data_IF_066730720537
#
_entry.id   IF_066730720537
#
_cell.length_a   1.000
_cell.length_b   1.000
_cell.length_c   1.000
_cell.angle_alpha   90.00
_cell.angle_beta   90.00
_cell.angle_gamma   90.00
#
_symmetry.space_group_name_H-M   'P 1'
#
loop_
_entity.id
_entity.type
_entity.pdbx_description
1 polymer ?
#
# COMPACT_ATOMS: atom_id res chain seq x y z
N UNK A 1 41.58 0.81 -36.94
CA UNK A 1 40.85 2.10 -36.78
C UNK A 1 42.18 3.61 -37.26
N UNK A 2 41.88 4.18 -37.26
CA UNK A 2 42.74 5.66 -37.86
C UNK A 2 42.98 6.82 -36.64
N UNK A 3 43.64 6.49 -35.58
CA UNK A 3 43.51 7.49 -34.56
C UNK A 3 44.34 8.60 -35.28
N UNK A 4 44.00 10.06 -35.00
CA UNK A 4 44.18 11.03 -35.61
C UNK A 4 45.42 12.02 -34.36
N UNK A 5 45.43 11.27 -33.21
CA UNK A 5 46.52 11.75 -32.29
C UNK A 5 46.99 10.79 -32.17
N UNK A 6 47.29 9.38 -32.01
CA UNK A 6 47.99 8.36 -31.62
C UNK A 6 48.55 7.81 -33.63
N UNK A 7 50.09 7.83 -33.74
CA UNK A 7 50.56 7.01 -34.69
C UNK A 7 50.83 5.88 -34.80
N UNK A 8 49.79 5.31 -34.53
CA UNK A 8 50.03 3.55 -34.83
C UNK A 8 50.05 3.14 -36.43
N UNK A 9 51.20 2.07 -35.85
CA UNK A 9 51.71 2.06 -37.79
C UNK A 9 51.03 0.63 -37.76
N UNK A 10 50.34 -0.09 -37.40
CA UNK A 10 50.08 -1.55 -37.75
C UNK A 10 51.04 -2.58 -37.63
N UNK A 11 52.08 -2.36 -36.65
CA UNK A 11 53.05 -3.16 -36.21
C UNK A 11 52.17 -3.98 -34.93
N UNK A 12 52.54 -5.28 -34.68
CA UNK A 12 52.17 -5.86 -33.52
C UNK A 12 52.62 -5.82 -32.41
N UNK A 13 53.45 -4.07 -32.34
CA UNK A 13 54.06 -3.40 -31.06
C UNK A 13 53.02 -2.36 -31.15
N UNK A 14 52.20 -2.09 -31.85
CA UNK A 14 51.18 -1.05 -32.06
C UNK A 14 49.41 -1.46 -31.47
N UNK A 15 49.12 -2.81 -32.04
CA UNK A 15 48.05 -3.38 -31.68
C UNK A 15 48.13 -3.78 -30.08
N UNK A 16 49.12 -3.94 -29.53
CA UNK A 16 49.33 -4.31 -28.19
C UNK A 16 49.05 -2.37 -27.29
N UNK A 17 49.60 -1.36 -28.12
CA UNK A 17 49.61 -0.07 -27.55
C UNK A 17 47.79 0.06 -27.61
N UNK A 18 47.38 -0.26 -28.85
CA UNK A 18 46.02 0.36 -28.88
C UNK A 18 45.69 -0.58 -27.73
N UNK A 19 45.01 -1.83 -27.54
CA UNK A 19 44.47 -2.18 -26.30
C UNK A 19 44.85 -1.70 -25.07
N UNK A 20 45.97 -0.96 -24.70
CA UNK A 20 46.47 -0.33 -23.59
C UNK A 20 45.69 1.04 -23.28
N UNK A 21 45.83 1.65 -24.65
CA UNK A 21 45.19 2.86 -24.34
C UNK A 21 43.84 2.87 -24.13
N UNK A 22 42.82 1.72 -25.13
CA UNK A 22 41.96 1.52 -24.58
C UNK A 22 41.22 1.02 -22.97
N UNK A 23 42.10 0.26 -22.58
CA UNK A 23 41.99 0.00 -21.20
C UNK A 23 42.62 0.84 -20.28
N UNK A 24 43.10 2.00 -20.54
CA UNK A 24 43.49 3.24 -19.68
C UNK A 24 42.01 4.26 -20.09
N UNK A 25 41.58 4.41 -21.18
CA UNK A 25 40.33 4.88 -21.53
C UNK A 25 39.43 4.33 -20.92
N UNK A 26 39.23 3.25 -20.51
CA UNK A 26 37.94 2.59 -19.51
C UNK A 26 38.23 2.58 -18.52
N UNK A 27 39.21 2.35 -17.83
CA UNK A 27 39.76 2.52 -16.63
C UNK A 27 39.33 4.01 -16.09
N UNK A 28 39.70 5.10 -16.89
CA UNK A 28 39.55 6.43 -16.69
C UNK A 28 38.07 6.66 -16.28
N UNK A 29 37.32 6.34 -17.24
CA UNK A 29 36.05 6.60 -17.18
C UNK A 29 35.17 5.79 -16.62
N UNK A 30 35.48 4.63 -15.53
CA UNK A 30 35.13 3.82 -14.49
C UNK A 30 35.33 4.71 -13.00
N UNK A 31 36.56 5.30 -13.09
CA UNK A 31 37.59 5.47 -12.16
C UNK A 31 36.57 6.79 -12.03
N UNK A 32 36.51 7.90 -12.77
CA UNK A 32 35.37 9.38 -13.14
C UNK A 32 34.25 8.76 -11.79
N UNK A 33 33.23 7.90 -12.84
CA UNK A 33 32.08 7.75 -12.51
C UNK A 33 32.40 7.42 -11.02
N UNK A 34 32.83 6.36 -10.61
CA UNK A 34 33.60 5.95 -9.15
C UNK A 34 33.41 7.40 -7.98
N UNK A 35 34.79 8.35 -8.34
CA UNK A 35 34.85 9.81 -7.82
C UNK A 35 33.39 10.54 -7.60
N UNK A 36 33.15 10.48 -8.67
CA UNK A 36 31.32 11.80 -9.03
C UNK A 36 30.92 10.87 -8.13
N UNK A 37 30.14 9.74 -8.13
CA UNK A 37 29.10 8.76 -7.18
C UNK A 37 29.66 9.18 -5.84
N UNK A 38 30.88 8.95 -4.95
CA UNK A 38 31.49 8.98 -3.97
C UNK A 38 31.22 10.19 -3.30
N UNK A 39 31.34 11.57 -4.43
CA UNK A 39 30.41 12.44 -3.96
C UNK A 39 29.21 13.40 -3.77
N UNK A 40 28.86 12.51 -4.56
CA UNK A 40 27.33 12.53 -4.56
C UNK A 40 26.81 11.69 -3.62
N UNK A 41 27.45 10.66 -2.77
CA UNK A 41 26.96 9.98 -1.63
C UNK A 41 27.20 10.71 -0.48
N UNK A 42 28.45 11.66 -0.50
CA UNK A 42 28.31 12.26 0.82
C UNK A 42 27.27 13.55 0.49
N UNK A 43 27.55 14.06 -0.53
CA UNK A 43 26.59 15.07 -0.53
C UNK A 43 24.94 15.02 -0.11
N UNK A 44 24.64 13.33 -0.82
CA UNK A 44 23.50 12.80 -0.37
C UNK A 44 23.23 12.74 1.66
N UNK A 45 24.11 11.87 1.94
CA UNK A 45 24.33 11.84 3.68
C UNK A 45 24.04 13.48 4.19
N UNK A 46 24.62 13.92 3.61
CA UNK A 46 24.47 15.40 4.33
C UNK A 46 23.08 16.06 3.57
N UNK A 47 22.08 15.33 3.42
CA UNK A 47 20.56 15.70 2.88
C UNK A 47 20.62 16.60 2.01
N UNK A 48 21.94 17.35 1.13
CA UNK A 48 21.70 18.48 0.15
C UNK A 48 21.20 17.79 -1.25
N UNK A 49 20.77 18.76 -2.25
CA UNK A 49 19.90 18.15 -3.44
C UNK A 49 21.49 18.56 -4.50
N UNK A 50 21.16 16.93 -4.46
CA UNK A 50 22.30 16.27 -5.62
C UNK A 50 22.22 16.51 -7.15
N UNK A 51 21.37 17.99 -7.20
CA UNK A 51 20.98 18.32 -8.66
C UNK A 51 19.79 17.76 -9.34
N UNK A 52 19.07 18.46 -10.53
CA UNK A 52 17.94 17.71 -11.20
C UNK A 52 16.45 19.15 -10.70
N UNK A 53 15.61 18.61 -11.07
CA UNK A 53 14.69 19.84 -10.89
C UNK A 53 13.71 18.89 -8.99
N UNK A 54 13.81 19.80 -8.12
CA UNK A 54 13.53 19.36 -7.12
C UNK A 54 11.89 18.91 -7.24
N UNK A 55 11.21 17.96 -6.39
CA UNK A 55 10.16 17.58 -6.43
C UNK A 55 9.15 18.91 -6.23
N UNK A 56 8.07 18.33 -6.23
CA UNK A 56 6.59 19.73 -6.16
C UNK A 56 6.69 20.27 -4.50
N UNK A 57 6.17 21.18 -4.29
CA UNK A 57 6.11 21.41 -2.93
C UNK A 57 7.46 21.94 -2.55
N UNK A 58 8.68 21.27 -3.46
CA UNK A 58 9.76 22.11 -2.62
C UNK A 58 10.85 23.07 -3.48
N UNK A 59 11.57 23.39 -3.04
CA UNK A 59 12.64 24.70 -2.97
C UNK A 59 14.03 24.52 -2.87
N UNK A 60 14.63 24.73 -3.87
CA UNK A 60 16.52 24.35 -3.28
C UNK A 60 16.98 25.71 -2.45
N UNK A 61 17.29 25.63 -1.66
CA UNK A 61 17.74 26.46 -0.67
C UNK A 61 19.73 26.91 -1.50
N UNK A 62 19.98 28.22 -1.16
CA UNK A 62 21.35 28.57 -1.88
C UNK A 62 22.32 27.68 -1.25
N UNK A 63 22.14 27.02 0.18
CA UNK A 63 23.19 26.52 0.34
C UNK A 63 22.82 24.20 0.39
N UNK A 64 21.94 24.42 -0.77
CA UNK A 64 21.54 22.78 -1.71
C UNK A 64 20.37 22.38 -0.77
N UNK A 65 20.05 23.01 0.22
CA UNK A 65 18.73 22.17 1.19
C UNK A 65 17.66 22.14 0.83
N UNK A 66 16.36 21.51 0.86
CA UNK A 66 15.45 21.44 0.74
C UNK A 66 14.24 22.35 1.59
N UNK A 67 13.78 23.38 0.81
CA UNK A 67 13.17 23.96 1.60
C UNK A 67 11.72 23.98 0.87
N UNK A 68 10.32 24.00 2.42
CA UNK A 68 9.11 23.40 1.76
C UNK A 68 8.74 24.84 0.61
N UNK A 69 8.06 24.76 -0.40
CA UNK A 69 7.64 26.19 -1.06
C UNK A 69 5.17 25.80 -0.67
N UNK A 70 5.30 27.16 0.12
CA UNK A 70 4.12 26.86 0.62
C UNK A 70 2.82 26.47 -0.68
N UNK A 71 3.12 27.36 -1.79
CA UNK A 71 2.20 27.35 -2.71
C UNK A 71 2.13 26.37 -3.37
N UNK A 72 3.25 25.37 -3.71
CA UNK A 72 2.89 24.12 -4.53
C UNK A 72 3.00 22.79 -3.29
N UNK A 73 3.27 23.24 -1.83
CA UNK A 73 2.71 22.32 -1.34
C UNK A 73 1.61 21.85 -0.55
N UNK A 74 0.43 23.26 -0.92
CA UNK A 74 -0.94 23.19 -1.09
C UNK A 74 -1.33 21.95 -1.79
N UNK A 75 -0.68 22.17 -3.11
CA UNK A 75 -1.17 21.26 -4.22
C UNK A 75 -0.77 20.00 -3.57
N UNK A 76 0.45 19.10 -2.81
CA UNK A 76 0.93 18.57 -2.76
C UNK A 76 -0.45 17.82 -1.51
N UNK A 77 -0.40 18.48 -0.62
CA UNK A 77 -1.22 18.18 0.57
C UNK A 77 -2.38 18.00 0.32
N UNK A 78 -3.31 18.20 -0.71
CA UNK A 78 -4.33 18.73 -1.53
C UNK A 78 -4.87 17.03 -2.51
N UNK A 79 -3.30 16.89 -3.21
CA UNK A 79 -3.27 15.09 -3.58
C UNK A 79 -3.43 14.23 -2.85
N UNK A 80 -3.02 14.72 -1.32
CA UNK A 80 -2.62 13.38 -0.56
C UNK A 80 -4.11 13.34 -0.16
N UNK A 81 -4.71 14.33 0.51
CA UNK A 81 -6.56 14.33 0.93
C UNK A 81 -7.04 13.76 0.26
N UNK A 82 -7.20 14.42 -0.84
CA UNK A 82 -8.59 13.56 -1.69
C UNK A 82 -7.96 12.48 -2.10
N UNK A 83 -6.66 12.07 -1.93
CA UNK A 83 -6.40 10.30 -2.77
C UNK A 83 -7.29 9.38 -1.02
N UNK A 84 -6.91 9.85 0.15
CA UNK A 84 -7.08 9.15 1.29
C UNK A 84 -8.60 9.24 1.12
N UNK A 85 -9.53 10.38 0.58
CA UNK A 85 -10.60 10.54 0.98
C UNK A 85 -11.42 9.58 -0.01
N UNK A 86 -10.34 8.59 -0.74
CA UNK A 86 -11.24 7.78 -1.40
C UNK A 86 -11.55 8.13 -3.41
N UNK A 87 -11.01 9.45 -3.51
CA UNK A 87 -11.51 9.92 -4.67
C UNK A 87 -10.21 9.30 -5.35
N UNK A 88 -10.52 8.66 -6.49
CA UNK A 88 -9.61 7.75 -7.79
C UNK A 88 -8.95 9.50 -9.01
N UNK A 89 -7.78 8.54 -9.23
CA UNK A 89 -6.48 9.24 -10.08
C UNK A 89 -7.68 10.32 -10.80
N UNK A 90 -8.86 10.07 -11.19
CA UNK A 90 -9.30 10.82 -12.52
C UNK A 90 -10.05 12.57 -11.98
N UNK A 91 -10.35 11.70 -10.89
CA UNK A 91 -11.49 13.36 -10.30
C UNK A 91 -10.33 13.83 -9.76
N UNK A 92 -8.62 13.60 -9.48
CA UNK A 92 -8.03 14.34 -8.48
C UNK A 92 -7.27 14.98 -9.85
N UNK A 93 -7.33 14.84 -10.68
CA UNK A 93 -6.77 15.60 -12.09
C UNK A 93 -7.43 16.42 -12.29
N UNK A 94 -8.68 16.00 -12.60
CA UNK A 94 -9.84 17.09 -13.00
C UNK A 94 -10.11 17.87 -11.92
N UNK A 95 -9.68 17.77 -10.96
CA UNK A 95 -10.13 19.03 -9.70
C UNK A 95 -8.82 19.64 -9.66
N UNK A 96 -7.34 19.50 -9.92
CA UNK A 96 -6.22 20.74 -10.21
C UNK A 96 -6.36 20.88 -11.46
N UNK A 97 -6.52 20.16 -12.43
CA UNK A 97 -6.95 21.12 -13.91
C UNK A 97 -8.00 22.33 -13.60
N UNK A 98 -8.71 22.29 -12.90
CA UNK A 98 -10.27 22.98 -12.88
C UNK A 98 -9.42 24.61 -12.05
N UNK A 99 -8.69 23.85 -11.04
CA UNK A 99 -7.76 24.96 -10.09
C UNK A 99 -6.77 25.70 -10.61
N UNK A 100 -6.37 25.19 -11.99
CA UNK A 100 -5.20 25.45 -13.03
C UNK A 100 -3.58 25.38 -12.64
N UNK A 101 -3.95 24.25 -11.32
CA UNK A 101 -2.69 23.68 -11.09
C UNK A 101 -1.67 22.78 -11.88
N UNK A 102 -0.74 23.24 -12.13
CA UNK A 102 1.01 22.44 -12.56
C UNK A 102 1.37 21.99 -12.24
N UNK A 103 2.02 20.69 -12.89
CA UNK A 103 3.24 20.05 -12.21
C UNK A 103 4.59 21.06 -11.85
N UNK A 104 5.72 20.42 -11.36
CA UNK A 104 6.63 21.54 -11.38
C UNK A 104 7.64 21.90 -12.63
N UNK A 105 7.21 21.25 -14.01
CA UNK A 105 7.67 21.35 -15.35
C UNK A 105 6.67 22.19 -16.05
N UNK A 106 5.50 22.92 -15.27
CA UNK A 106 4.43 23.58 -16.02
C UNK A 106 3.19 22.97 -17.03
N UNK A 107 3.54 21.38 -16.43
CA UNK A 107 2.84 20.88 -17.50
C UNK A 107 1.22 20.40 -16.48
N UNK A 108 0.18 19.57 -17.02
CA UNK A 108 -1.12 19.27 -16.66
C UNK A 108 -0.52 17.90 -16.10
N UNK A 109 -1.36 17.48 -15.34
CA UNK A 109 -1.31 16.28 -14.07
C UNK A 109 -2.13 15.21 -15.11
N UNK A 110 -0.77 14.38 -15.01
CA UNK A 110 -1.61 12.77 -15.67
C UNK A 110 -1.32 12.02 -14.76
N UNK A 111 -2.50 10.87 -14.64
CA UNK A 111 -2.12 9.68 -13.40
C UNK A 111 -0.75 9.02 -13.41
N UNK A 112 0.55 9.13 -14.04
CA UNK A 112 1.44 8.88 -13.85
C UNK A 112 2.22 9.59 -12.92
N UNK A 113 1.84 11.08 -12.84
CA UNK A 113 2.37 12.11 -12.08
C UNK A 113 1.48 12.22 -10.62
N UNK A 114 0.29 11.42 -10.33
CA UNK A 114 -0.53 11.26 -8.95
C UNK A 114 0.08 10.07 -8.71
N UNK A 115 0.79 9.08 -9.38
CA UNK A 115 1.03 8.20 -8.43
C UNK A 115 2.52 8.02 -7.85
N UNK A 116 2.98 9.07 -9.40
CA UNK A 116 4.74 9.51 -8.68
C UNK A 116 4.81 10.44 -7.23
N UNK A 117 3.71 11.24 -7.00
CA UNK A 117 3.45 12.08 -5.89
C UNK A 117 3.28 11.38 -4.25
N UNK A 118 2.15 10.30 -4.77
CA UNK A 118 1.72 9.56 -3.83
C UNK A 118 2.70 8.56 -3.17
N UNK A 119 3.39 7.57 -4.51
CA UNK A 119 4.90 7.25 -3.78
C UNK A 119 6.49 7.86 -3.29
N UNK A 120 6.35 8.60 -3.39
CA UNK A 120 7.60 9.62 -2.81
C UNK A 120 7.42 9.96 -1.65
N UNK A 121 8.37 9.39 -0.91
CA UNK A 121 8.76 9.45 0.43
C UNK A 121 9.11 10.77 1.04
N UNK A 122 9.71 11.42 0.23
CA UNK A 122 10.54 12.71 0.13
C UNK A 122 9.15 13.61 1.21
N UNK A 123 7.91 13.42 0.89
CA UNK A 123 6.84 13.71 1.20
C UNK A 123 6.90 13.35 2.49
N UNK A 124 6.98 12.98 3.13
CA UNK A 124 6.78 12.22 4.81
C UNK A 124 8.32 12.54 5.59
N UNK A 125 9.43 13.53 4.45
CA UNK A 125 10.50 13.71 5.51
C UNK A 125 11.76 12.86 5.05
N UNK A 126 11.48 11.58 4.18
CA UNK A 126 12.31 10.56 4.34
C UNK A 126 13.84 11.36 2.92
N UNK A 127 14.62 11.64 3.12
CA UNK A 127 15.30 11.79 2.23
C UNK A 127 16.12 10.64 1.43
N UNK A 128 15.64 10.86 0.20
CA UNK A 128 16.10 9.29 -0.63
C UNK A 128 17.28 9.84 -2.02
N UNK A 129 18.44 9.07 -2.30
CA UNK A 129 19.05 9.04 -3.40
C UNK A 129 19.65 7.81 -3.67
N UNK A 130 20.08 7.70 -5.03
CA UNK A 130 20.47 6.55 -5.66
C UNK A 130 19.38 5.87 -5.53
N UNK A 131 17.99 5.48 -5.43
CA UNK A 131 16.65 4.47 -5.92
C UNK A 131 17.01 4.28 -7.56
N UNK A 132 17.03 4.46 -8.43
CA UNK A 132 16.65 4.20 -10.21
C UNK A 132 17.64 3.38 -10.57
N UNK A 133 17.24 2.13 -11.09
CA UNK A 133 18.39 1.35 -11.34
C UNK A 133 19.09 1.60 -12.31
N UNK A 134 20.21 0.64 -13.13
CA UNK A 134 21.05 1.52 -14.00
C UNK A 134 20.28 1.57 -15.92
N UNK A 135 20.90 2.17 -16.01
CA UNK A 135 20.24 2.17 -18.01
C UNK A 135 20.94 0.42 -18.29
N UNK A 136 20.07 -0.18 -19.60
CA UNK A 136 20.02 -1.15 -20.19
C UNK A 136 21.03 -1.11 -21.40
N UNK A 137 21.63 -2.06 -22.23
CA UNK A 137 22.78 -2.09 -22.53
C UNK A 137 22.33 -1.18 -24.22
N UNK A 138 20.82 -1.02 -24.17
CA UNK A 138 20.55 -0.11 -25.15
C UNK A 138 20.27 1.23 -24.51
N UNK A 139 20.93 1.71 -23.53
CA UNK A 139 20.82 3.23 -22.89
C UNK A 139 18.67 3.09 -21.79
N UNK A 140 17.92 2.28 -22.35
CA UNK A 140 16.76 3.04 -21.57
C UNK A 140 16.94 2.07 -20.47
N UNK A 141 16.25 3.22 -19.65
CA UNK A 141 15.60 3.00 -18.67
C UNK A 141 14.51 2.19 -17.41
N UNK A 142 14.59 1.25 -16.87
CA UNK A 142 13.27 1.06 -16.59
C UNK A 142 12.94 1.54 -15.00
N UNK A 143 11.98 2.33 -15.24
CA UNK A 143 11.65 3.33 -14.27
C UNK A 143 10.51 2.32 -13.07
N UNK A 144 10.47 1.21 -12.88
CA UNK A 144 10.38 0.00 -12.14
C UNK A 144 11.01 -0.60 -11.56
N UNK A 145 11.77 -0.50 -11.46
CA UNK A 145 13.07 -1.71 -11.07
C UNK A 145 13.89 -0.53 -10.40
N UNK A 146 14.15 -0.51 -9.16
CA UNK A 146 14.68 -0.02 -7.86
C UNK A 146 16.24 -1.00 -8.14
N UNK A 147 17.38 -0.03 -7.24
CA UNK A 147 18.02 -0.86 -7.02
C UNK A 147 18.19 -1.41 -5.78
N UNK A 148 19.11 -2.42 -5.53
CA UNK A 148 19.18 -3.29 -4.03
C UNK A 148 19.14 -2.39 -3.02
N UNK A 149 18.66 -2.42 -1.78
CA UNK A 149 18.48 -1.91 -1.09
C UNK A 149 19.66 -1.38 0.14
N UNK A 150 20.52 -1.97 -0.24
CA UNK A 150 22.11 -1.28 0.52
C UNK A 150 23.01 -0.52 -0.59
N UNK A 151 22.34 -0.30 -1.88
CA UNK A 151 23.21 0.92 -2.38
C UNK A 151 22.03 2.25 -2.25
N UNK A 152 20.82 2.06 -1.80
CA UNK A 152 20.21 3.60 -1.46
C UNK A 152 20.29 4.21 -0.40
N UNK A 153 20.68 5.71 -0.67
CA UNK A 153 20.61 6.20 0.63
C UNK A 153 18.95 6.72 1.27
N UNK A 154 18.52 6.46 2.10
CA UNK A 154 17.80 6.68 3.09
C UNK A 154 18.03 7.63 3.99
N UNK A 155 17.76 8.74 4.31
CA UNK A 155 17.76 9.31 5.97
C UNK A 155 16.53 10.06 6.33
N UNK A 156 15.88 9.03 7.03
CA UNK A 156 14.47 9.87 8.51
C UNK A 156 15.02 11.69 8.44
N UNK A 157 14.15 12.33 8.22
CA UNK A 157 13.62 13.24 9.02
C UNK A 157 14.96 14.33 7.66
N UNK A 158 15.34 14.33 6.84
CA UNK A 158 16.58 14.79 5.94
C UNK A 158 16.21 15.60 5.12
N UNK A 159 14.50 15.75 5.36
CA UNK A 159 14.21 16.85 3.84
C UNK A 159 12.40 17.66 4.86
N UNK A 160 12.44 18.29 4.96
CA UNK A 160 11.06 19.34 5.68
C UNK A 160 9.94 18.67 4.96
N UNK A 161 9.09 17.64 5.93
CA UNK A 161 8.07 17.16 5.51
C UNK A 161 6.82 17.32 4.62
N UNK A 162 5.84 17.55 3.76
CA UNK A 162 5.48 18.37 3.33
C UNK A 162 3.50 17.45 3.93
N UNK A 163 3.50 16.16 4.29
CA UNK A 163 2.51 15.58 4.59
C UNK A 163 3.24 14.74 5.79
N UNK A 164 2.44 14.51 6.87
CA UNK A 164 3.09 13.30 8.06
C UNK A 164 3.33 11.68 7.65
N UNK A 165 4.13 11.04 8.70
CA UNK A 165 4.73 9.93 8.35
C UNK A 165 3.31 8.95 8.33
N UNK A 166 2.24 9.37 8.95
CA UNK A 166 0.62 8.64 9.38
C UNK A 166 0.02 9.02 7.89
N UNK A 167 0.02 10.06 7.68
CA UNK A 167 -0.94 10.05 6.07
C UNK A 167 -0.32 9.65 4.84
N UNK A 168 1.20 9.62 4.96
CA UNK A 168 2.01 8.56 3.96
C UNK A 168 1.98 6.71 4.42
N UNK A 169 1.76 6.68 5.38
CA UNK A 169 1.49 4.91 5.52
C UNK A 169 0.43 4.59 5.09
N UNK A 170 -1.16 5.64 5.34
CA UNK A 170 -2.49 5.20 5.39
C UNK A 170 -2.32 5.82 3.55
N UNK A 171 -1.67 6.35 2.52
CA UNK A 171 -1.95 6.54 1.44
C UNK A 171 -1.12 5.28 0.72
N UNK A 172 0.04 4.57 1.16
CA UNK A 172 0.44 3.56 0.72
C UNK A 172 -0.24 2.08 0.79
N UNK A 173 -1.10 2.12 1.98
CA UNK A 173 -2.15 1.20 2.49
C UNK A 173 -3.39 0.96 1.64
N UNK A 174 -3.84 1.88 1.11
CA UNK A 174 -5.01 2.58 0.16
C UNK A 174 -4.25 2.32 -1.21
N UNK A 175 -2.60 2.75 -1.77
CA UNK A 175 -2.74 2.30 -3.05
C UNK A 175 -2.16 0.57 -3.00
N UNK A 176 -1.75 -0.02 -1.85
CA UNK A 176 -1.85 -1.30 -2.06
C UNK A 176 -3.25 -2.21 -2.36
N UNK A 177 -3.72 -1.61 -1.15
CA UNK A 177 -5.29 -2.55 -1.52
C UNK A 177 -5.96 -2.57 -2.88
N UNK A 178 -5.75 -1.12 -3.20
CA UNK A 178 -6.38 -0.67 -5.03
C UNK A 178 -5.45 -1.60 -5.97
N UNK A 179 -4.30 -2.14 -5.49
CA UNK A 179 -3.47 -3.30 -6.70
C UNK A 179 -4.14 -4.31 -6.52
N UNK A 180 -4.66 -4.54 -6.06
CA UNK A 180 -5.71 -6.08 -5.68
C UNK A 180 -7.13 -6.10 -6.70
N UNK A 181 -7.87 -5.03 -6.78
CA UNK A 181 -8.57 -4.75 -8.13
C UNK A 181 -8.46 -3.72 -8.87
N UNK A 182 -7.96 -3.88 -9.74
CA UNK A 182 -7.04 -3.50 -11.39
C UNK A 182 -8.13 -3.07 -12.55
N UNK A 183 -9.22 -3.45 -12.15
CA UNK A 183 -10.00 -3.49 -13.54
C UNK A 183 -11.56 -2.91 -12.74
N UNK A 184 -11.61 -2.51 -11.50
CA UNK A 184 -12.80 -1.97 -10.63
C UNK A 184 -13.17 -0.40 -10.90
N UNK A 185 -12.03 0.44 -11.62
CA UNK A 185 -12.37 1.91 -11.71
C UNK A 185 -12.58 2.15 -13.33
N UNK A 186 -12.28 0.89 -14.66
CA UNK A 186 -12.59 1.23 -15.66
C UNK A 186 -13.88 0.31 -16.16
N UNK A 187 -14.54 -0.12 -15.56
CA UNK A 187 -15.62 -1.04 -15.78
C UNK A 187 -17.37 -0.31 -15.97
N UNK A 188 -17.83 0.00 -16.74
CA UNK A 188 -19.19 0.78 -17.50
C UNK A 188 -20.08 -0.79 -16.64
N UNK A 189 -19.59 -1.29 -15.63
CA UNK A 189 -20.62 -2.33 -14.89
C UNK A 189 -20.32 -2.10 -13.71
N UNK A 190 -20.77 -2.32 -12.84
CA UNK A 190 -20.32 -2.47 -11.55
C UNK A 190 -20.31 -3.62 -11.05
N UNK A 191 -19.46 -4.50 -10.33
CA UNK A 191 -18.91 -5.80 -10.67
C UNK A 191 -18.86 -5.86 -9.01
N UNK A 192 -19.96 -6.50 -8.17
CA UNK A 192 -20.01 -6.88 -6.58
C UNK A 192 -18.67 -7.73 -6.18
N UNK A 193 -18.75 -8.68 -6.30
CA UNK A 193 -17.71 -9.67 -6.50
C UNK A 193 -15.82 -9.61 -6.81
N UNK A 194 -15.87 -7.86 -7.50
CA UNK A 194 -14.67 -8.05 -8.16
C UNK A 194 -13.17 -7.94 -7.16
N UNK A 195 -12.37 -8.88 -7.65
CA UNK A 195 -11.00 -9.32 -6.86
C UNK A 195 -11.54 -10.47 -5.23
N UNK A 196 -12.85 -10.76 -5.66
CA UNK A 196 -13.37 -11.69 -4.78
C UNK A 196 -13.53 -13.48 -5.49
N UNK A 197 -13.51 -13.24 -6.64
CA UNK A 197 -14.32 -14.41 -7.55
C UNK A 197 -13.11 -15.00 -8.14
N UNK A 198 -13.13 -16.58 -8.10
CA UNK A 198 -12.34 -17.36 -8.15
C UNK A 198 -12.77 -18.47 -9.30
N UNK A 199 -11.68 -18.73 -9.89
CA UNK A 199 -11.88 -20.15 -11.19
C UNK A 199 -11.54 -21.34 -10.04
N UNK A 200 -12.39 -22.50 -10.07
CA UNK A 200 -12.11 -23.23 -8.78
C UNK A 200 -11.50 -24.50 -9.96
N UNK A 201 -11.61 -23.98 -11.36
CA UNK A 201 -10.24 -25.55 -11.70
C UNK A 201 -9.21 -24.64 -12.05
N UNK A 202 -8.86 -23.33 -12.43
CA UNK A 202 -7.22 -22.79 -12.56
C UNK A 202 -6.72 -22.31 -11.28
N UNK A 203 -7.36 -21.62 -10.64
CA UNK A 203 -7.59 -20.66 -9.65
C UNK A 203 -7.22 -19.35 -10.11
N UNK A 204 -7.29 -18.79 -10.79
CA UNK A 204 -7.41 -17.79 -11.56
C UNK A 204 -8.52 -17.11 -11.35
N UNK A 205 -8.76 -15.36 -10.98
CA UNK A 205 -9.61 -14.61 -10.94
C UNK A 205 -10.54 -14.32 -11.97
N UNK A 206 -11.81 -14.86 -11.57
CA UNK A 206 -13.18 -14.38 -12.42
C UNK A 206 -12.61 -12.77 -13.11
N UNK A 207 -13.10 -12.90 -14.20
CA UNK A 207 -13.10 -11.14 -15.05
C UNK A 207 -14.83 -10.70 -15.64
N UNK A 208 -15.11 -9.60 -15.14
CA UNK A 208 -16.42 -9.35 -15.58
C UNK A 208 -16.36 -9.45 -17.10
N UNK A 209 -17.31 -9.96 -18.01
CA UNK A 209 -17.27 -10.07 -19.32
C UNK A 209 -18.71 -9.59 -19.33
N UNK A 210 -18.88 -8.45 -20.62
CA UNK A 210 -20.21 -8.01 -20.93
C UNK A 210 -20.15 -8.46 -22.66
N UNK A 211 -21.29 -8.93 -22.78
CA UNK A 211 -22.21 -9.42 -24.44
C UNK A 211 -23.51 -8.04 -24.51
N UNK A 212 -23.25 -7.41 -25.74
CA UNK A 212 -24.80 -6.96 -26.13
C UNK A 212 -24.63 -7.49 -27.69
N UNK A 213 -25.92 -7.89 -27.85
CA UNK A 213 -26.23 -8.31 -29.22
C UNK A 213 -27.67 -7.87 -29.70
N UNK A 214 -27.33 -7.22 -30.93
CA UNK A 214 -28.47 -6.89 -31.33
C UNK A 214 -29.92 -7.64 -31.30
N UNK A 215 -31.00 -6.86 -30.67
CA UNK A 215 -31.72 -7.49 -30.36
C UNK A 215 -32.02 -8.77 -29.46
N UNK A 216 -30.87 -8.72 -28.41
CA UNK A 216 -31.19 -9.61 -26.80
C UNK A 216 -30.82 -8.53 -26.03
N UNK A 217 -31.34 -8.74 -25.01
CA UNK A 217 -30.59 -8.38 -23.65
C UNK A 217 -29.81 -8.62 -23.38
N UNK A 218 -28.92 -7.61 -22.78
CA UNK A 218 -27.67 -7.81 -22.56
C UNK A 218 -27.00 -8.38 -21.01
N UNK A 219 -26.41 -9.51 -21.49
CA UNK A 219 -25.95 -10.16 -21.10
C UNK A 219 -24.48 -10.44 -20.43
N UNK A 220 -24.29 -9.90 -18.89
CA UNK A 220 -23.37 -9.87 -18.01
C UNK A 220 -22.91 -11.00 -17.18
N UNK A 221 -21.25 -11.28 -17.07
CA UNK A 221 -21.36 -12.38 -16.45
C UNK A 221 -19.58 -12.55 -15.92
N UNK A 222 -19.40 -13.08 -15.13
CA UNK A 222 -18.24 -13.96 -14.81
C UNK A 222 -17.64 -14.71 -15.71
N UNK A 223 -16.36 -14.64 -16.42
CA UNK A 223 -15.71 -15.39 -17.34
C UNK A 223 -14.13 -15.76 -16.54
N UNK A 224 -13.40 -16.97 -16.01
CA UNK A 224 -12.43 -17.14 -16.39
C UNK A 224 -11.31 -16.68 -16.99
N UNK A 225 -10.72 -15.80 -15.95
CA UNK A 225 -9.40 -15.19 -17.04
C UNK A 225 -8.59 -15.80 -17.83
N UNK A 226 -8.43 -17.28 -17.30
CA UNK A 226 -7.03 -18.13 -18.26
C UNK A 226 -8.26 -18.47 -19.39
N UNK A 227 -9.52 -18.87 -19.71
CA UNK A 227 -9.82 -18.84 -20.70
C UNK A 227 -10.68 -17.72 -21.57
N UNK A 228 -10.26 -16.39 -20.69
CA UNK A 228 -10.57 -15.27 -21.68
C UNK A 228 -9.31 -15.05 -22.50
N UNK A 229 -8.38 -15.31 -21.92
CA UNK A 229 -7.43 -14.96 -22.34
C UNK A 229 -5.90 -15.92 -23.15
N UNK A 230 -6.14 -17.27 -22.26
CA UNK A 230 -5.17 -17.76 -22.65
C UNK A 230 -5.69 -19.57 -23.43
N UNK A 231 -7.40 -19.43 -23.22
CA UNK A 231 -7.89 -20.27 -24.07
C UNK A 231 -7.69 -21.69 -23.40
N UNK A 232 -6.93 -21.82 -21.73
CA UNK A 232 -6.74 -22.85 -21.21
C UNK A 232 -7.31 -23.78 -20.01
N UNK A 233 -8.51 -22.95 -19.89
CA UNK A 233 -9.32 -23.39 -18.90
C UNK A 233 -10.81 -23.59 -19.77
N UNK A 234 -11.56 -24.51 -18.89
CA UNK A 234 -13.19 -24.81 -19.98
C UNK A 234 -14.15 -24.62 -18.93
N UNK A 235 -13.79 -23.98 -17.93
CA UNK A 235 -14.75 -23.72 -16.67
C UNK A 235 -15.73 -22.67 -17.46
N UNK A 236 -17.19 -22.41 -17.21
CA UNK A 236 -17.84 -21.75 -17.73
C UNK A 236 -18.60 -20.69 -17.04
N UNK A 237 -18.85 -19.73 -18.01
CA UNK A 237 -19.16 -18.38 -17.20
C UNK A 237 -20.21 -18.39 -16.57
N UNK A 238 -20.54 -17.41 -15.38
CA UNK A 238 -21.58 -17.38 -14.66
C UNK A 238 -22.14 -16.12 -14.79
N UNK A 239 -23.72 -16.08 -14.63
CA UNK A 239 -24.15 -15.07 -15.09
C UNK A 239 -23.79 -13.75 -13.78
N UNK A 240 -23.83 -12.24 -14.20
CA UNK A 240 -23.57 -11.82 -12.68
C UNK A 240 -24.82 -11.58 -12.05
N UNK A 241 -25.96 -11.43 -12.42
CA UNK A 241 -27.12 -11.50 -11.56
C UNK A 241 -27.39 -12.46 -10.52
N UNK A 242 -27.35 -13.30 -11.01
CA UNK A 242 -27.46 -15.40 -10.48
C UNK A 242 -26.08 -15.34 -9.04
N UNK A 243 -25.23 -14.97 -9.48
CA UNK A 243 -23.81 -15.06 -8.25
C UNK A 243 -23.67 -13.67 -7.78
N UNK A 244 -24.11 -12.69 -7.55
CA UNK A 244 -23.98 -11.77 -6.98
C UNK A 244 -25.68 -11.60 -5.96
N UNK A 245 -26.84 -12.17 -6.24
CA UNK A 245 -27.92 -12.29 -5.60
C UNK A 245 -27.65 -13.68 -4.77
N UNK A 246 -27.12 -14.63 -4.77
CA UNK A 246 -26.77 -15.99 -4.25
C UNK A 246 -26.01 -15.12 -3.08
N UNK A 247 -25.08 -14.58 -3.04
CA UNK A 247 -24.02 -14.47 -2.21
C UNK A 247 -24.46 -12.69 -1.40
N UNK A 248 -25.23 -12.24 -1.58
CA UNK A 248 -26.08 -11.24 -0.94
C UNK A 248 -27.22 -11.74 0.06
N UNK A 249 -28.10 -12.84 -0.82
CA UNK A 249 -28.88 -13.75 0.31
C UNK A 249 -28.33 -14.09 1.63
N UNK A 250 -26.92 -15.31 1.11
CA UNK A 250 -26.43 -16.30 2.07
C UNK A 250 -25.88 -15.10 2.57
N UNK A 251 -25.29 -13.97 3.03
CA UNK A 251 -25.07 -13.08 3.78
C UNK A 251 -25.88 -12.87 4.72
N UNK A 252 -27.34 -12.86 3.97
CA UNK A 252 -28.64 -12.27 4.88
C UNK A 252 -29.16 -13.11 5.76
N UNK A 253 -28.65 -14.67 4.99
CA UNK A 253 -29.11 -15.82 5.92
C UNK A 253 -28.18 -16.15 7.12
N UNK A 254 -27.04 -16.73 6.79
CA UNK A 254 -25.72 -16.82 7.02
C UNK A 254 -25.37 -16.06 8.78
N UNK A 255 -25.23 -14.40 8.06
CA UNK A 255 -24.91 -13.51 9.11
C UNK A 255 -25.68 -12.84 9.62
N UNK A 256 -26.91 -12.39 9.50
CA UNK A 256 -28.18 -11.58 9.79
C UNK A 256 -29.12 -12.01 10.46
N UNK A 257 -28.66 -13.44 10.82
CA UNK A 257 -29.83 -14.49 11.77
C UNK A 257 -29.93 -13.82 13.02
N UNK A 258 -30.68 -13.35 13.39
CA UNK A 258 -31.49 -13.14 14.86
C UNK A 258 -31.00 -14.22 15.37
N UNK A 259 -30.68 -15.51 15.78
CA UNK A 259 -30.26 -16.42 15.90
C UNK A 259 -28.85 -16.49 16.39
N UNK A 260 -28.25 -16.02 15.64
CA UNK A 260 -26.99 -16.10 14.95
C UNK A 260 -26.01 -14.62 15.99
N UNK A 261 -26.38 -13.42 15.94
CA UNK A 261 -26.03 -12.39 16.99
C UNK A 261 -25.82 -12.76 18.75
N UNK A 262 -26.67 -12.80 19.56
CA UNK A 262 -26.26 -13.31 20.55
C UNK A 262 -24.54 -14.51 20.67
N UNK A 263 -24.65 -14.97 19.90
CA UNK A 263 -23.68 -16.32 20.03
C UNK A 263 -22.34 -15.39 19.16
N UNK A 264 -22.50 -14.69 18.34
CA UNK A 264 -21.37 -13.83 17.50
C UNK A 264 -21.31 -12.47 18.25
N UNK A 265 -22.28 -11.90 19.32
CA UNK A 265 -21.66 -11.17 20.42
C UNK A 265 -20.99 -11.42 21.55
N UNK A 266 -21.23 -12.65 22.24
CA UNK A 266 -20.26 -13.81 23.36
C UNK A 266 -19.35 -14.49 23.06
N UNK A 267 -18.89 -14.60 21.60
CA UNK A 267 -17.56 -14.52 20.97
C UNK A 267 -16.82 -13.32 20.99
N UNK A 268 -17.26 -12.45 20.00
CA UNK A 268 -16.70 -11.34 19.82
C UNK A 268 -15.78 -10.85 21.41
N UNK A 269 -16.58 -10.48 22.39
CA UNK A 269 -16.70 -10.28 23.86
C UNK A 269 -15.71 -11.21 24.53
N UNK A 270 -15.74 -12.58 24.26
CA UNK A 270 -14.84 -13.34 25.01
C UNK A 270 -13.61 -13.00 24.49
N UNK A 271 -13.29 -12.85 22.86
CA UNK A 271 -12.12 -12.96 22.47
C UNK A 271 -11.63 -11.57 22.79
N UNK A 272 -12.41 -10.39 23.02
CA UNK A 272 -11.69 -8.60 23.04
C UNK A 272 -10.95 -9.00 24.58
N UNK A 273 -11.87 -9.37 25.70
CA UNK A 273 -11.17 -9.87 26.71
C UNK A 273 -10.21 -10.78 27.07
N UNK A 274 -9.94 -12.14 25.96
CA UNK A 274 -8.76 -12.53 25.72
C UNK A 274 -7.45 -11.68 25.72
N UNK A 275 -8.17 -10.83 24.30
CA UNK A 275 -6.68 -9.85 23.59
C UNK A 275 -6.54 -8.72 24.70
N UNK A 276 -7.32 -8.01 25.91
CA UNK A 276 -7.12 -7.13 26.99
C UNK A 276 -5.87 -8.09 27.55
N UNK A 277 -6.83 -9.32 28.36
CA UNK A 277 -5.60 -10.01 29.17
C UNK A 277 -4.33 -10.26 28.55
N UNK A 278 -4.01 -10.81 27.06
CA UNK A 278 -2.64 -10.65 26.47
C UNK A 278 -2.01 -9.13 26.59
N UNK A 279 -2.97 -8.54 26.27
CA UNK A 279 -2.05 -6.87 25.79
C UNK A 279 -2.18 -6.19 27.68
N UNK A 280 -2.41 -6.76 28.48
CA UNK A 280 -2.37 -5.87 29.97
C UNK A 280 -1.06 -7.01 30.38
N UNK A 281 -0.71 -8.38 30.35
CA UNK A 281 0.51 -8.81 29.95
C UNK A 281 1.90 -8.36 29.75
N UNK A 282 1.75 -7.53 28.19
CA UNK A 282 2.79 -6.99 27.41
C UNK A 282 2.58 -5.69 27.90
N UNK A 283 2.13 -4.90 27.97
CA UNK A 283 1.73 -3.75 29.20
C UNK A 283 2.70 -3.70 30.55
N UNK A 284 2.56 -4.78 31.39
CA UNK A 284 3.33 -5.02 32.58
C UNK A 284 4.52 -5.65 32.25
N UNK A 285 5.35 -6.36 31.18
CA UNK A 285 6.31 -6.06 30.60
C UNK A 285 7.09 -4.87 30.07
N UNK A 286 6.24 -3.94 29.68
CA UNK A 286 6.94 -2.97 29.04
C UNK A 286 7.07 -2.18 30.23
N UNK A 287 6.30 -1.76 31.06
CA UNK A 287 6.55 -1.34 31.92
C UNK A 287 7.49 -1.03 33.16
N UNK A 288 7.72 -2.30 33.49
CA UNK A 288 9.16 -2.68 33.69
C UNK A 288 10.66 -2.48 33.70
N UNK A 289 10.60 -2.53 31.87
CA UNK A 289 11.53 -2.31 31.28
C UNK A 289 11.92 -0.25 30.76
N UNK A 290 10.94 -0.08 31.41
CA UNK A 290 10.42 1.58 32.06
C UNK A 290 11.19 1.67 33.14
N UNK A 291 11.16 0.95 34.14
CA UNK A 291 11.79 1.32 35.46
C UNK A 291 13.19 0.20 35.57
N UNK A 292 13.46 -0.24 34.64
CA UNK A 292 15.10 -0.59 34.54
C UNK A 292 15.17 0.61 34.16
N UNK A 293 15.32 1.21 32.91
CA UNK A 293 15.40 2.13 31.96
C UNK A 293 15.84 3.22 33.07
N UNK A 294 14.87 3.96 33.84
CA UNK A 294 14.45 4.96 35.26
C UNK A 294 15.99 4.79 36.00
N UNK A 295 16.03 3.39 36.66
CA UNK A 295 16.81 3.02 37.47
C UNK A 295 18.27 3.49 36.56
N UNK A 296 18.56 3.10 35.95
CA UNK A 296 19.98 3.47 35.05
C UNK A 296 20.17 4.62 34.70
N UNK A 297 19.07 5.31 34.34
CA UNK A 297 19.17 7.07 34.22
C UNK A 297 19.62 7.50 35.84
N UNK A 298 18.98 7.27 37.02
CA UNK A 298 19.45 7.48 38.21
C UNK A 298 20.68 7.01 38.40
N UNK A 299 21.18 6.13 37.98
CA UNK A 299 22.37 5.59 38.61
C UNK A 299 23.36 6.82 37.54
N UNK A 300 23.49 7.04 36.54
CA UNK A 300 24.29 8.14 35.89
C UNK A 300 23.76 9.33 36.34
N UNK A 301 22.69 10.04 36.80
CA UNK A 301 23.00 11.24 37.74
C UNK A 301 23.68 10.89 38.56
N UNK A 302 23.39 9.82 39.71
CA UNK A 302 24.24 9.95 40.53
C UNK A 302 25.64 9.84 40.97
N UNK A 303 25.92 9.20 39.60
CA UNK A 303 27.44 9.02 39.37
C UNK A 303 28.22 10.81 39.23
N UNK A 304 27.29 11.49 37.76
CA UNK A 304 27.66 12.74 38.07
C UNK A 304 27.56 13.13 39.39
N UNK A 305 26.52 13.26 39.96
CA UNK A 305 26.44 14.10 41.61
C UNK A 305 27.59 13.86 42.37
N UNK A 306 28.14 12.44 42.19
CA UNK A 306 29.73 11.96 42.93
C UNK A 306 30.90 12.90 42.44
N UNK A 307 30.50 13.11 40.96
CA UNK A 307 31.60 13.89 40.72
C UNK A 307 32.51 13.47 39.72
N UNK A 308 32.26 12.10 39.22
CA UNK A 308 32.16 11.03 38.23
C UNK A 308 31.94 11.50 36.63
N UNK A 309 32.74 12.41 36.15
CA UNK A 309 31.88 12.61 34.60
C UNK A 309 32.98 12.51 33.83
N UNK A 310 31.94 11.76 33.15
CA UNK A 310 32.58 11.24 31.28
C UNK A 310 31.99 11.86 30.12
N UNK A 311 32.60 12.14 29.35
CA UNK A 311 31.38 12.73 28.00
C UNK A 311 30.91 11.50 27.42
N UNK A 312 30.86 10.37 27.59
CA UNK A 312 30.55 9.30 27.17
C UNK A 312 29.08 9.50 27.92
N UNK A 313 28.97 9.59 29.46
CA UNK A 313 27.44 9.94 30.22
C UNK A 313 26.34 10.31 29.04
N UNK A 314 27.22 11.61 28.82
CA UNK A 314 25.93 12.35 28.33
C UNK A 314 25.69 11.40 26.92
N UNK A 315 26.05 10.91 25.69
CA UNK A 315 25.48 9.93 24.60
C UNK A 315 24.90 9.09 25.52
N UNK A 316 24.74 8.36 26.53
CA UNK A 316 24.11 7.25 27.02
C UNK A 316 22.95 7.67 27.79
N UNK A 317 23.01 8.70 28.68
CA UNK A 317 21.68 9.12 29.07
C UNK A 317 20.40 9.74 27.78
N UNK A 318 20.93 10.49 26.79
CA UNK A 318 20.37 10.60 25.65
C UNK A 318 19.58 9.54 24.88
N UNK A 319 20.76 8.14 25.09
CA UNK A 319 20.30 7.49 24.43
C UNK A 319 19.05 6.24 25.14
N UNK A 320 18.88 6.37 26.39
CA UNK A 320 18.40 5.99 27.94
C UNK A 320 16.94 6.96 27.80
N UNK A 321 16.93 8.01 27.35
CA UNK A 321 16.13 8.89 27.83
C UNK A 321 15.17 9.03 26.12
N UNK A 322 15.91 8.65 25.29
CA UNK A 322 15.22 8.36 23.89
C UNK A 322 14.68 6.77 24.07
N UNK A 323 15.22 5.74 24.49
CA UNK A 323 14.60 4.46 24.66
C UNK A 323 13.37 4.46 25.99
N UNK A 324 13.05 5.39 26.70
CA UNK A 324 12.33 5.50 27.44
C UNK A 324 10.96 6.33 26.90
N UNK A 325 11.27 7.25 26.04
CA UNK A 325 10.39 7.86 25.81
C UNK A 325 9.24 7.01 24.53
N UNK A 326 10.19 6.47 23.98
CA UNK A 326 9.83 5.31 23.06
C UNK A 326 8.92 4.19 23.66
N UNK A 327 9.22 3.76 24.99
CA UNK A 327 8.47 2.95 25.35
C UNK A 327 7.12 3.26 26.06
N UNK A 328 7.27 4.63 26.90
CA UNK A 328 6.48 4.80 27.01
C UNK A 328 4.89 5.25 26.18
N UNK A 329 5.74 5.74 24.98
CA UNK A 329 4.84 5.95 23.62
C UNK A 329 3.83 4.51 23.45
N UNK A 330 4.99 3.40 23.28
CA UNK A 330 4.03 2.27 22.76
C UNK A 330 3.29 1.67 24.00
N UNK A 331 3.34 1.67 25.30
CA UNK A 331 2.69 1.56 26.30
C UNK A 331 0.95 2.29 25.96
N UNK A 332 1.63 3.67 25.85
CA UNK A 332 -0.16 4.71 25.78
C UNK A 332 -0.66 4.27 24.58
N UNK A 333 -0.02 4.09 23.39
CA UNK A 333 -0.73 3.02 22.01
C UNK A 333 -1.49 1.85 22.26
N UNK A 334 -0.83 0.50 23.18
CA UNK A 334 -1.49 -0.10 23.64
C UNK A 334 -2.70 0.09 24.65
N UNK A 335 -2.54 0.45 25.98
CA UNK A 335 -3.53 1.10 26.60
C UNK A 335 -4.56 1.65 25.74
N UNK A 336 -4.64 2.29 24.88
CA UNK A 336 -5.42 3.32 23.90
C UNK A 336 -6.31 1.84 23.24
N UNK A 337 -5.50 1.18 22.46
CA UNK A 337 -5.97 -0.10 21.85
C UNK A 337 -6.61 -1.20 22.44
N UNK A 338 -6.16 -1.80 24.37
CA UNK A 338 -7.00 -1.70 24.96
C UNK A 338 -8.39 -1.96 25.42
N UNK A 339 -8.64 -0.45 25.45
CA UNK A 339 -10.03 -0.06 26.03
C UNK A 339 -10.94 -0.33 24.62
N UNK A 340 -10.72 -1.03 23.75
CA UNK A 340 -11.84 -1.35 22.94
C UNK A 340 -13.22 -1.71 23.67
N UNK A 341 -13.97 -0.74 23.42
CA UNK A 341 -15.40 -0.79 24.29
C UNK A 341 -16.01 -2.20 24.16
N UNK A 342 -16.46 -2.98 25.08
CA UNK A 342 -17.88 -4.10 24.87
C UNK A 342 -18.52 -3.88 23.60
N UNK A 343 -18.38 -4.82 22.95
CA UNK A 343 -20.04 -4.49 21.96
C UNK A 343 -21.44 -5.10 21.54
N UNK A 344 -21.81 -4.15 22.15
CA UNK A 344 -23.12 -4.42 22.47
C UNK A 344 -24.12 -5.19 21.18
N UNK A 345 -25.25 -5.78 21.49
CA UNK A 345 -26.24 -6.53 20.50
C UNK A 345 -26.67 -5.72 19.55
N UNK A 346 -27.09 -4.39 20.15
CA UNK A 346 -27.63 -3.34 19.68
C UNK A 346 -27.02 -2.84 18.57
N UNK A 347 -25.89 -2.66 18.75
CA UNK A 347 -24.37 -1.64 17.21
C UNK A 347 -24.58 -2.85 16.57
N UNK A 348 -24.26 -4.25 16.63
CA UNK A 348 -24.20 -5.38 15.64
C UNK A 348 -25.53 -5.50 14.99
N UNK A 349 -26.66 -5.26 15.18
CA UNK A 349 -28.54 -4.95 14.65
C UNK A 349 -28.28 -3.62 14.01
N UNK A 350 -27.75 -2.87 14.23
CA UNK A 350 -27.83 -1.63 13.99
C UNK A 350 -27.16 -1.47 12.68
N UNK A 351 -25.66 -2.07 12.80
CA UNK A 351 -25.08 -2.17 11.47
C UNK A 351 -25.46 -3.23 10.44
N UNK A 352 -26.37 -3.98 10.94
CA UNK A 352 -26.83 -5.31 9.77
C UNK A 352 -28.44 -4.41 9.46
N UNK A 353 -28.94 -4.02 10.37
CA UNK A 353 -30.10 -3.12 9.74
C UNK A 353 -29.71 -1.97 8.71
N UNK A 354 -28.84 -1.32 8.86
CA UNK A 354 -27.97 -0.49 7.23
C UNK A 354 -27.56 -1.03 5.93
N UNK A 355 -27.15 -2.31 6.33
CA UNK A 355 -26.94 -3.52 5.07
C UNK A 355 -28.17 -3.70 4.56
N UNK A 356 -28.95 -4.49 5.57
CA UNK A 356 -30.27 -4.30 4.83
C UNK A 356 -31.16 -3.35 4.16
N UNK A 357 -30.91 -2.18 4.47
CA UNK A 357 -31.30 -1.05 3.79
C UNK A 357 -30.53 -0.51 2.41
N UNK A 358 -29.67 -0.80 2.40
CA UNK A 358 -28.57 -0.30 1.18
C UNK A 358 -28.59 -1.74 0.23
N UNK A 359 -29.36 -2.91 0.63
CA UNK A 359 -29.42 -4.27 -0.36
C UNK A 359 -30.32 -3.47 -1.01
N UNK A 360 -31.75 -3.14 -0.02
CA UNK A 360 -33.02 -3.02 -0.44
C UNK A 360 -32.93 -1.71 -1.52
N UNK A 361 -32.45 -0.62 -1.17
CA UNK A 361 -32.15 0.52 -2.26
C UNK A 361 -31.17 0.28 -3.42
N UNK A 362 -30.84 -1.33 -3.30
CA UNK A 362 -29.80 -1.46 -4.60
C UNK A 362 -28.76 -0.13 -4.80
N UNK A 363 -28.38 -0.19 -4.00
CA UNK A 363 -26.59 0.84 -3.43
C UNK A 363 -25.69 0.28 -2.98
N UNK A 364 -24.97 0.22 -4.89
CA UNK A 364 -24.09 -0.81 -5.45
C UNK A 364 -22.64 -0.31 -5.15
N UNK A 365 -22.38 0.64 -5.08
CA UNK A 365 -20.89 0.79 -4.58
C UNK A 365 -20.73 0.78 -2.74
N UNK A 366 -21.62 0.70 -2.16
CA UNK A 366 -21.99 0.15 -0.53
C UNK A 366 -22.20 -1.02 -0.36
N UNK A 367 -22.94 -1.53 -1.24
CA UNK A 367 -22.84 -2.90 -0.70
C UNK A 367 -21.89 -3.77 -1.64
N UNK A 368 -20.78 -2.96 -2.24
CA UNK A 368 -19.77 -3.46 -3.01
C UNK A 368 -18.25 -3.45 -1.57
N UNK A 369 -18.40 -2.54 -0.64
CA UNK A 369 -17.68 -2.12 0.19
C UNK A 369 -18.17 -3.03 1.46
N UNK A 370 -19.49 -3.57 1.80
CA UNK A 370 -19.58 -4.29 2.73
C UNK A 370 -19.43 -5.83 2.16
N UNK A 371 -19.58 -6.37 1.22
CA UNK A 371 -19.05 -7.26 0.44
C UNK A 371 -18.10 -8.18 0.48
N UNK A 372 -16.99 -6.66 0.33
CA UNK A 372 -15.33 -6.92 0.03
C UNK A 372 -15.08 -6.98 1.86
N UNK A 373 -15.76 -6.72 2.68
CA UNK A 373 -15.57 -6.84 3.97
C UNK A 373 -15.71 -7.91 4.30
N UNK A 374 -16.83 -8.44 4.44
CA UNK A 374 -17.63 -9.99 4.92
C UNK A 374 -17.41 -11.00 3.81
N UNK A 375 -16.52 -11.06 2.85
CA UNK A 375 -16.88 -12.06 1.89
C UNK A 375 -15.12 -12.25 1.77
N UNK A 376 -14.52 -13.43 2.36
CA UNK A 376 -13.68 -13.92 1.59
C UNK A 376 -12.82 -14.12 -0.11
N UNK A 377 -13.67 -15.24 -0.91
CA UNK A 377 -13.89 -15.72 -1.73
C UNK A 377 -14.98 -16.39 -2.22
N UNK A 378 -15.27 -16.35 -2.92
CA UNK A 378 -16.31 -16.83 -4.15
C UNK A 378 -15.38 -17.60 -5.60
N UNK A 379 -15.37 -19.20 -5.20
CA UNK A 379 -15.07 -20.36 -5.77
C UNK A 379 -16.27 -20.97 -6.66
N UNK A 380 -16.02 -20.74 -8.13
CA UNK A 380 -16.75 -21.09 -9.18
C UNK A 380 -16.20 -22.65 -9.71
N UNK A 381 -16.53 -23.66 -9.16
CA UNK A 381 -16.74 -25.27 -9.93
C UNK A 381 -17.09 -25.01 -11.32
N UNK A 382 -17.33 -26.35 -11.57
CA UNK A 382 -17.92 -26.77 -13.18
C UNK A 382 -19.29 -26.52 -12.67
N UNK A 383 -19.87 -27.70 -11.73
CA UNK A 383 -20.87 -27.79 -11.03
C UNK A 383 -21.65 -27.47 -10.09
N UNK A 384 -21.04 -26.82 -9.29
CA UNK A 384 -21.54 -26.10 -7.95
C UNK A 384 -20.48 -24.80 -7.95
N UNK A 385 -20.93 -24.40 -6.64
CA UNK A 385 -20.23 -22.27 -6.58
C UNK A 385 -19.62 -22.77 -4.97
N UNK A 386 -19.17 -22.38 -4.21
CA UNK A 386 -18.47 -22.06 -3.05
C UNK A 386 -18.25 -20.49 -2.45
N UNK A 387 -18.50 -20.26 -1.46
CA UNK A 387 -18.83 -18.76 -1.15
C UNK A 387 -18.23 -19.16 0.68
N UNK A 388 -17.25 -18.47 0.49
CA UNK A 388 -16.71 -18.27 2.52
C UNK A 388 -16.52 -17.00 2.40
N UNK A 389 -17.59 -16.91 3.45
CA UNK A 389 -17.53 -15.53 4.32
C UNK A 389 -16.35 -15.37 5.46
N UNK A 390 -15.92 -13.84 5.41
CA UNK A 390 -14.96 -13.69 6.64
C UNK A 390 -15.98 -12.90 7.22
N UNK A 391 -16.11 -13.18 8.66
CA UNK A 391 -17.03 -12.60 9.85
C UNK A 391 -15.54 -11.85 10.52
N UNK A 392 -15.47 -10.69 10.25
CA UNK A 392 -13.90 -9.94 10.26
C UNK A 392 -14.96 -8.61 10.94
N UNK A 393 -15.74 -8.80 11.94
CA UNK A 393 -15.90 -7.56 12.51
C UNK A 393 -14.62 -6.37 12.76
N UNK A 394 -14.70 -5.13 11.78
CA UNK A 394 -14.14 -4.24 12.18
C UNK A 394 -13.25 -3.85 13.18
N UNK A 395 -13.44 -4.76 14.40
CA UNK A 395 -12.69 -4.64 15.41
C UNK A 395 -12.00 -5.57 15.65
N UNK A 396 -11.78 -6.92 14.41
CA UNK A 396 -10.67 -8.29 14.74
C UNK A 396 -9.65 -7.63 13.86
N UNK A 397 -8.25 -8.47 13.96
CA UNK A 397 -7.12 -8.14 12.92
C UNK A 397 -7.82 -9.43 12.23
N UNK A 398 -7.53 -9.21 11.09
CA UNK A 398 -8.09 -9.91 9.66
C UNK A 398 -7.61 -11.38 9.66
N UNK A 399 -6.67 -12.22 10.52
CA UNK A 399 -6.18 -13.52 10.92
C UNK A 399 -6.85 -14.16 11.87
N UNK A 400 -7.43 -13.75 12.58
CA UNK A 400 -8.54 -14.11 13.64
C UNK A 400 -10.46 -14.52 13.06
N UNK A 401 -10.12 -14.43 11.44
CA UNK A 401 -11.51 -15.11 10.69
C UNK A 401 -12.45 -15.85 11.44
N UNK A 402 -13.51 -15.87 11.77
CA UNK A 402 -14.49 -17.03 11.80
C UNK A 402 -14.97 -17.04 10.26
N UNK A 403 -14.55 -18.53 9.16
CA UNK A 403 -14.85 -18.67 8.55
C UNK A 403 -16.17 -19.60 8.04
N UNK A 404 -17.03 -18.94 7.04
CA UNK A 404 -18.53 -19.63 6.90
C UNK A 404 -18.60 -20.50 5.59
N UNK A 405 -18.35 -21.47 5.81
CA UNK A 405 -18.78 -22.05 3.98
C UNK A 405 -20.28 -22.34 3.36
N UNK A 406 -20.45 -22.07 2.47
CA UNK A 406 -22.12 -21.71 1.96
C UNK A 406 -21.97 -22.11 0.24
N UNK A 407 -22.68 -23.05 -0.37
CA UNK A 407 -22.02 -24.25 -0.85
C UNK A 407 -23.62 -24.51 -1.79
N UNK A 408 -23.64 -24.24 -3.63
CA UNK A 408 -24.55 -23.89 -3.93
C UNK A 408 -24.51 -24.60 -5.42
N UNK A 409 -25.26 -25.92 -6.09
CA UNK A 409 -24.77 -26.03 -7.34
C UNK A 409 -25.52 -25.36 -8.44
N UNK A 410 -24.80 -25.01 -9.35
CA UNK A 410 -24.97 -24.42 -10.36
C UNK A 410 -26.75 -24.38 -11.23
N UNK A 411 -26.80 -25.82 -11.23
CA UNK A 411 -28.12 -25.94 -11.17
C UNK A 411 -29.53 -25.50 -10.63
N UNK A 412 -29.48 -25.82 -9.22
CA UNK A 412 -30.28 -25.07 -8.32
C UNK A 412 -29.92 -23.18 -8.45
N UNK A 413 -29.03 -22.86 -8.20
CA UNK A 413 -28.23 -21.44 -8.74
C UNK A 413 -29.45 -20.69 -9.33
N UNK A 414 -29.43 -21.44 -10.91
CA UNK A 414 -29.87 -21.06 -12.14
C UNK A 414 -31.76 -21.28 -12.11
N UNK A 415 -32.00 -22.51 -11.15
CA UNK A 415 -33.42 -22.63 -10.86
C UNK A 415 -34.49 -21.50 -9.87
N UNK A 416 -32.96 -21.13 -9.10
CA UNK A 416 -33.51 -19.59 -8.06
C UNK A 416 -33.84 -18.66 -9.13
N UNK A 417 -32.81 -18.33 -9.52
CA UNK A 417 -32.46 -16.49 -10.16
C UNK A 417 -32.93 -16.60 -11.59
N UNK A 418 -33.67 -18.03 -12.42
CA UNK A 418 -33.66 -17.52 -13.64
C UNK A 418 -34.72 -16.52 -14.72
N UNK A 419 -35.46 -15.69 -13.26
CA UNK A 419 -36.24 -14.75 -12.99
C UNK A 419 -35.98 -13.73 -12.54
N UNK A 420 -35.25 -13.57 -12.71
CA UNK A 420 -34.42 -12.08 -12.44
C UNK A 420 -34.15 -11.52 -13.80
N UNK A 421 -34.14 -10.35 -13.79
CA UNK A 421 -34.32 -9.93 -15.18
C UNK A 421 -33.37 -8.70 -15.03
#
# INVERSE_FOLDING_TARGET
>A
MVSITENLDGSPESVIMESVFEGMAEYYSKNLAREVMKGMKETAYQCKHTGGIPPLGYKVMPDKKYAIDEKEAIIVRTIFDMYINGYSYGKIIDHLNLKGYKTKTGKTFGKNSIYGILDNEKYSGVYIFNRSSKKDAFGKRNSHLYKDESEIIRVEGGIPAIVSTEVFRKTKEIMNSRKRAPGANKAKETYLLTGLIICGQCGTNMQGNRRNAKNKPKYVSYRCGCRLQKRTCDNKEIRKEYIEEFVLSELEKNILNDKAIPILVEKINNHLKEQAERGEVSIKALKNEVEEVKTQIDNIVTAIAQGFYQEEFKGRMDELQGRKLKLEQNILEMENKSNASTIKEEQVKKLFSMFRDFVKERNLPECKKFVQNYVDKVIVYKDHVEVIFNVVFEFLDKDEAIKIYSTVEKKQLFKMYKNIA
#
